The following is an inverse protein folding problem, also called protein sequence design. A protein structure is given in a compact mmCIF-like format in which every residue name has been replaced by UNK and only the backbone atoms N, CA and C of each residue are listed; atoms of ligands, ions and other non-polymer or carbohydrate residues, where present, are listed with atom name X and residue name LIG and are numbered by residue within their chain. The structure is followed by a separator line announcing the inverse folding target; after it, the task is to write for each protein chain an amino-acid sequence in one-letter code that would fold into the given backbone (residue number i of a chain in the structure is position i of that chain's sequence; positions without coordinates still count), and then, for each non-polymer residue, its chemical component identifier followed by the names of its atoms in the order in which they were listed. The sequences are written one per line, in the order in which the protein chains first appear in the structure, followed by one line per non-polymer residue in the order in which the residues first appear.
data_IF_915363631176
#
_entry.id   IF_915363631176
#
_cell.length_a   1.000
_cell.length_b   1.000
_cell.length_c   1.000
_cell.angle_alpha   90.00
_cell.angle_beta   90.00
_cell.angle_gamma   90.00
#
_symmetry.space_group_name_H-M   'P 1'
#
loop_
_entity.id
_entity.type
_entity.pdbx_description
1 polymer ?
#
# COMPACT_ATOMS: atom_id res chain seq x y z
N UNK A 1 -17.85 6.61 -2.70
CA UNK A 1 -18.00 5.72 -1.83
C UNK A 1 -18.15 6.02 0.03
N UNK A 2 -18.91 6.04 0.75
CA UNK A 2 -19.91 6.71 1.90
C UNK A 2 -19.38 5.15 2.67
N UNK A 3 -19.57 5.10 4.11
CA UNK A 3 -19.63 3.69 5.03
C UNK A 3 -19.56 4.69 6.04
N UNK A 4 -20.83 3.96 6.89
CA UNK A 4 -21.38 4.67 8.03
C UNK A 4 -21.33 3.12 9.06
N UNK A 5 -20.80 3.41 10.21
CA UNK A 5 -20.38 2.62 11.16
C UNK A 5 -21.19 2.68 12.34
N UNK A 6 -22.12 1.91 12.78
CA UNK A 6 -23.12 2.14 13.77
C UNK A 6 -22.46 2.99 14.90
N UNK A 7 -21.40 3.08 15.00
CA UNK A 7 -20.92 3.26 16.38
C UNK A 7 -20.78 5.28 15.94
N UNK A 8 -21.40 5.68 14.74
CA UNK A 8 -21.06 7.02 14.13
C UNK A 8 -20.02 7.63 13.59
N UNK A 9 -18.90 6.74 13.27
CA UNK A 9 -18.07 6.99 12.67
C UNK A 9 -18.51 6.87 11.26
N UNK A 10 -18.15 8.09 9.96
CA UNK A 10 -18.31 8.24 9.06
C UNK A 10 -17.50 8.50 8.27
N UNK A 11 -17.32 7.78 7.15
CA UNK A 11 -15.99 7.90 6.07
C UNK A 11 -16.35 8.10 4.72
N UNK A 12 -15.88 9.46 4.19
CA UNK A 12 -16.87 9.12 2.98
C UNK A 12 -15.90 10.21 2.32
N UNK A 13 -15.31 8.81 0.92
CA UNK A 13 -14.63 9.27 0.20
C UNK A 13 -15.08 9.58 -0.99
N UNK A 14 -14.93 10.62 -1.92
CA UNK A 14 -15.38 11.15 -3.05
C UNK A 14 -13.78 11.18 -3.96
N UNK A 15 -14.22 10.74 -5.21
CA UNK A 15 -12.96 10.84 -6.21
C UNK A 15 -13.45 10.90 -7.32
N UNK A 16 -12.90 12.10 -7.86
CA UNK A 16 -13.13 13.43 -9.15
C UNK A 16 -12.21 12.86 -10.05
N UNK A 17 -12.40 12.98 -11.32
CA UNK A 17 -11.17 12.44 -12.32
C UNK A 17 -12.08 14.33 -13.47
N UNK A 18 -11.28 14.71 -13.04
CA UNK A 18 -11.35 16.37 -14.21
C UNK A 18 -10.86 15.87 -15.43
N UNK A 19 -9.91 15.46 -15.78
CA UNK A 19 -9.31 14.56 -16.89
C UNK A 19 -8.59 13.22 -17.04
N UNK A 20 -8.29 12.68 -17.87
CA UNK A 20 -7.56 11.77 -18.21
C UNK A 20 -6.21 11.99 -17.33
N UNK A 21 -5.34 13.38 -17.36
CA UNK A 21 -4.17 13.77 -16.27
C UNK A 21 -4.08 14.09 -15.12
N UNK A 22 -5.76 14.78 -14.65
CA UNK A 22 -6.17 14.98 -13.49
C UNK A 22 -7.12 14.30 -12.52
N UNK A 23 -6.52 13.60 -11.65
CA UNK A 23 -7.67 13.05 -10.54
C UNK A 23 -7.04 13.70 -9.24
N UNK A 24 -8.53 13.98 -8.73
CA UNK A 24 -8.83 14.21 -7.37
C UNK A 24 -9.39 13.41 -6.44
N UNK A 25 -8.77 13.16 -4.96
CA UNK A 25 -9.48 11.93 -4.52
C UNK A 25 -9.49 12.84 -2.88
N UNK A 26 -11.34 12.88 -2.76
CA UNK A 26 -10.49 13.55 -0.93
C UNK A 26 -12.02 12.37 0.08
N UNK A 27 -10.82 12.30 0.52
CA UNK A 27 -11.61 11.20 1.99
C UNK A 27 -11.75 12.21 3.12
N UNK A 28 -12.81 11.80 3.91
CA UNK A 28 -13.02 12.48 5.05
C UNK A 28 -13.57 11.44 5.87
N UNK A 29 -13.00 11.78 7.29
CA UNK A 29 -13.01 10.59 8.15
C UNK A 29 -13.49 11.17 9.33
N UNK A 30 -15.48 11.23 9.47
CA UNK A 30 -15.78 12.22 10.63
C UNK A 30 -15.59 10.93 11.86
N UNK A 31 -14.75 11.36 13.26
CA UNK A 31 -14.92 10.33 14.06
C UNK A 31 -15.76 11.50 15.34
N UNK A 32 -16.29 10.73 16.37
CA UNK A 32 -17.22 11.26 16.96
C UNK A 32 -16.67 12.20 17.88
N UNK A 33 -15.23 12.08 17.95
CA UNK A 33 -14.17 12.72 19.41
C UNK A 33 -13.95 14.40 18.98
N UNK A 34 -14.35 15.25 19.74
CA UNK A 34 -14.24 16.41 19.79
C UNK A 34 -13.16 17.37 18.50
N UNK A 35 -11.86 16.29 18.17
CA UNK A 35 -11.16 16.76 17.88
C UNK A 35 -10.34 15.38 16.59
N UNK A 36 -11.06 14.52 16.29
CA UNK A 36 -10.78 13.51 15.68
C UNK A 36 -10.90 13.66 14.08
N UNK A 37 -11.91 14.75 13.67
CA UNK A 37 -11.98 14.70 12.70
C UNK A 37 -11.15 14.69 11.44
N UNK A 38 -10.58 14.25 10.36
CA UNK A 38 -9.67 14.28 9.03
C UNK A 38 -10.49 13.95 8.15
N UNK A 39 -9.75 15.42 7.64
CA UNK A 39 -10.28 15.17 6.04
C UNK A 39 -8.84 15.37 5.09
N UNK A 40 -8.88 14.48 4.33
CA UNK A 40 -7.40 14.28 3.60
C UNK A 40 -7.88 14.38 2.14
N UNK A 41 -7.12 15.36 1.41
CA UNK A 41 -7.40 15.85 -0.20
C UNK A 41 -6.04 15.40 -0.53
N UNK A 42 -5.86 14.48 -1.69
CA UNK A 42 -5.24 13.83 -2.76
C UNK A 42 -5.56 14.86 -3.88
N UNK A 43 -4.68 15.34 -4.19
CA UNK A 43 -4.51 15.89 -5.68
C UNK A 43 -3.30 15.33 -6.95
N UNK A 44 -3.78 14.20 -7.41
CA UNK A 44 -2.81 13.49 -8.42
C UNK A 44 -2.99 14.30 -9.79
N UNK A 45 -1.57 14.31 -10.29
CA UNK A 45 -1.54 14.82 -12.31
C UNK A 45 -0.55 13.72 -12.28
N UNK A 46 -0.72 12.98 -13.66
CA UNK A 46 -0.33 12.15 -14.38
C UNK A 46 0.16 12.92 -15.86
N UNK A 47 1.10 13.37 -15.90
CA UNK A 47 1.67 13.52 -17.10
C UNK A 47 2.48 12.83 -17.88
N UNK A 48 2.99 12.48 -18.99
CA UNK A 48 3.61 11.72 -19.94
C UNK A 48 4.66 11.10 -20.27
N UNK A 49 5.57 11.88 -19.04
CA UNK A 49 6.73 11.12 -18.24
C UNK A 49 7.30 11.72 -16.73
N UNK A 50 5.99 12.12 -16.24
CA UNK A 50 6.54 12.19 -15.10
C UNK A 50 5.11 12.23 -14.22
N UNK A 51 4.94 12.02 -12.96
CA UNK A 51 3.51 12.45 -12.08
C UNK A 51 3.61 13.25 -11.07
N UNK A 52 3.12 13.46 -10.72
CA UNK A 52 3.13 14.37 -9.26
C UNK A 52 1.52 13.99 -8.35
N UNK A 53 1.77 14.12 -6.96
CA UNK A 53 1.15 14.13 -6.42
C UNK A 53 0.68 15.04 -5.10
N UNK A 54 -0.23 15.33 -4.48
CA UNK A 54 -0.13 16.63 -3.53
C UNK A 54 -1.23 16.21 -2.69
N UNK A 55 -0.95 15.68 -1.53
CA UNK A 55 -1.75 14.99 0.02
C UNK A 55 -1.94 16.32 0.91
N UNK A 56 -3.35 16.99 1.31
CA UNK A 56 -3.37 17.66 2.33
C UNK A 56 -4.40 17.35 3.47
N UNK A 57 -4.22 17.30 4.52
CA UNK A 57 -5.00 16.49 5.21
C UNK A 57 -4.53 18.02 6.75
N UNK A 58 -5.98 17.58 7.00
CA UNK A 58 -6.78 18.54 8.32
C UNK A 58 -5.41 18.19 9.74
N UNK A 59 -4.55 18.86 9.92
CA UNK A 59 -3.27 18.42 10.84
C UNK A 59 -1.76 19.46 10.95
N UNK A 60 -2.23 20.28 9.95
CA UNK A 60 -1.29 21.29 8.75
C UNK A 60 -0.51 20.47 8.15
N UNK A 61 -1.17 18.68 7.53
CA UNK A 61 -0.07 17.95 7.28
C UNK A 61 -0.06 17.95 5.81
N UNK A 62 1.22 18.47 4.69
CA UNK A 62 1.34 18.85 3.32
C UNK A 62 2.33 17.86 2.96
N UNK A 63 1.83 16.80 2.04
CA UNK A 63 2.74 15.76 1.44
C UNK A 63 2.51 16.41 -0.11
N UNK A 64 3.98 16.39 -0.68
CA UNK A 64 4.58 16.58 -2.65
C UNK A 64 4.83 15.16 -2.49
N UNK A 65 4.56 14.86 -3.34
CA UNK A 65 5.25 13.52 -4.29
C UNK A 65 5.55 13.56 -5.61
N UNK A 66 6.85 13.72 -5.74
CA UNK A 66 7.37 13.59 -7.44
C UNK A 66 7.97 12.29 -7.84
N UNK A 67 7.74 12.08 -9.08
CA UNK A 67 7.77 10.67 -9.39
C UNK A 67 8.22 11.10 -11.22
N UNK A 68 9.30 10.23 -11.87
CA UNK A 68 9.86 11.37 -13.05
C UNK A 68 10.57 9.48 -13.84
N UNK A 69 10.01 9.52 -14.65
CA UNK A 69 10.76 8.28 -15.85
C UNK A 69 11.73 8.68 -16.05
N UNK A 70 13.36 8.48 -15.79
CA UNK A 70 14.22 9.09 -16.64
C UNK A 70 14.81 8.40 -17.66
N UNK A 71 14.33 7.00 -17.68
CA UNK A 71 15.06 5.85 -18.68
C UNK A 71 13.41 5.19 -19.19
N UNK A 72 13.25 4.11 -20.23
CA UNK A 72 12.30 3.25 -20.35
C UNK A 72 12.56 2.08 -19.15
N UNK A 73 13.52 1.98 -18.50
CA UNK A 73 13.21 0.61 -17.16
C UNK A 73 13.42 1.66 -16.16
N UNK A 74 14.10 2.97 -16.37
CA UNK A 74 14.29 3.54 -14.71
C UNK A 74 13.23 4.59 -14.41
N UNK A 75 12.95 5.05 -13.16
CA UNK A 75 12.13 6.26 -12.87
C UNK A 75 12.49 6.53 -11.62
N UNK A 76 12.39 7.56 -10.94
CA UNK A 76 13.04 8.09 -9.78
C UNK A 76 12.20 9.23 -9.39
N UNK A 77 12.06 9.27 -8.30
CA UNK A 77 11.67 10.12 -7.35
C UNK A 77 11.51 10.73 -6.18
N UNK A 78 10.89 10.97 -5.47
CA UNK A 78 10.91 11.70 -3.29
C UNK A 78 9.47 12.14 -3.28
N UNK A 79 8.86 11.69 -1.98
CA UNK A 79 8.27 12.37 -1.41
C UNK A 79 8.30 13.41 -0.30
N UNK A 80 7.72 14.27 -0.14
CA UNK A 80 8.11 15.71 1.12
C UNK A 80 6.84 15.84 2.03
N UNK A 81 6.39 14.92 3.24
CA UNK A 81 5.70 15.79 4.13
C UNK A 81 6.02 16.54 5.33
N UNK A 82 5.11 17.17 5.18
CA UNK A 82 5.53 18.46 5.97
C UNK A 82 4.34 18.46 7.37
N UNK A 83 4.90 17.91 8.84
CA UNK A 83 3.81 17.94 9.42
C UNK A 83 3.60 19.66 10.33
N UNK A 84 2.32 20.35 9.76
CA UNK A 84 2.99 21.71 10.62
C UNK A 84 2.50 21.55 12.05
N UNK A 85 1.90 20.26 12.85
CA UNK A 85 1.76 20.78 14.61
C UNK A 85 3.31 20.31 15.41
N UNK A 86 3.88 19.55 14.17
CA UNK A 86 5.11 18.91 14.75
C UNK A 86 6.58 20.03 14.10
N UNK A 87 6.45 20.72 13.41
CA UNK A 87 7.00 21.50 12.21
C UNK A 87 8.31 20.75 11.88
N UNK A 88 7.97 19.14 11.62
CA UNK A 88 8.86 18.21 11.16
C UNK A 88 8.41 17.89 9.46
N UNK A 89 9.99 18.05 8.98
CA UNK A 89 9.54 17.74 7.13
C UNK A 89 10.25 16.45 7.09
N UNK A 90 9.54 15.51 7.06
CA UNK A 90 9.96 13.86 6.29
C UNK A 90 10.19 13.90 5.06
N UNK A 91 11.55 13.50 4.00
CA UNK A 91 11.34 14.21 2.49
C UNK A 91 11.81 12.12 2.41
N UNK A 92 11.26 11.15 1.90
CA UNK A 92 11.55 9.71 1.26
C UNK A 92 12.00 9.96 -0.49
N UNK A 93 13.11 9.16 -0.71
CA UNK A 93 13.34 9.08 -2.38
C UNK A 93 12.65 7.62 -2.50
N UNK A 94 12.59 7.75 -3.90
CA UNK A 94 12.19 6.45 -4.23
C UNK A 94 12.99 6.18 -5.65
N UNK A 95 13.05 4.86 -6.40
CA UNK A 95 13.65 4.47 -6.89
C UNK A 95 13.27 3.19 -7.72
N UNK A 96 12.62 3.24 -8.65
CA UNK A 96 12.29 2.27 -9.49
C UNK A 96 12.63 1.57 -10.89
N UNK A 97 13.18 0.12 -10.94
CA UNK A 97 13.90 -0.47 -11.44
C UNK A 97 12.79 -1.32 -12.63
N UNK A 98 12.37 -1.32 -13.94
CA UNK A 98 11.33 -2.04 -14.61
C UNK A 98 11.96 -3.27 -15.32
N UNK A 99 12.12 -4.03 -15.38
CA UNK A 99 12.78 -5.35 -15.99
C UNK A 99 11.16 -5.58 -16.98
N UNK A 100 11.39 -6.71 -18.13
CA UNK A 100 10.71 -7.30 -18.58
C UNK A 100 9.61 -8.97 -17.59
N UNK A 101 10.75 -9.21 -16.66
CA UNK A 101 10.28 -10.39 -16.00
C UNK A 101 10.63 -9.82 -14.56
N UNK A 102 11.02 -8.65 -13.88
CA UNK A 102 11.07 -8.53 -12.79
C UNK A 102 10.88 -6.48 -12.32
N UNK A 103 10.72 -6.44 -11.48
CA UNK A 103 10.62 -4.77 -10.76
C UNK A 103 11.43 -4.96 -9.65
N UNK A 104 12.45 -3.70 -9.20
CA UNK A 104 12.91 -3.49 -8.38
C UNK A 104 12.87 -2.23 -7.64
N UNK A 105 11.85 -1.61 -6.44
CA UNK A 105 11.69 -0.68 -6.31
C UNK A 105 12.52 -0.61 -4.70
N UNK A 106 13.76 0.75 -4.43
CA UNK A 106 13.90 1.45 -2.99
C UNK A 106 13.60 2.70 -3.39
N UNK A 107 13.27 2.44 -1.87
CA UNK A 107 12.82 3.81 -0.97
C UNK A 107 13.73 4.15 0.55
N UNK A 108 13.89 5.20 0.17
CA UNK A 108 15.01 5.71 1.35
C UNK A 108 14.40 6.92 2.10
N UNK A 109 13.56 6.77 3.41
CA UNK A 109 12.72 7.37 4.18
C UNK A 109 13.86 8.14 4.90
N UNK A 110 13.46 9.52 5.16
CA UNK A 110 13.60 10.67 6.14
C UNK A 110 13.32 9.29 7.86
N UNK A 111 14.31 9.66 8.43
CA UNK A 111 14.41 8.72 9.67
C UNK A 111 15.24 7.92 9.53
N UNK A 112 15.84 7.45 8.53
CA UNK A 112 17.12 6.47 7.87
C UNK A 112 16.14 5.22 7.56
N UNK A 113 15.35 5.14 7.57
CA UNK A 113 14.21 3.73 7.01
C UNK A 113 14.38 3.68 5.24
N UNK A 114 15.63 1.97 5.09
CA UNK A 114 15.52 1.92 3.77
C UNK A 114 14.95 0.67 3.53
N UNK A 115 14.08 0.95 2.27
CA UNK A 115 13.10 -0.34 2.08
C UNK A 115 13.46 -0.82 0.91
N UNK A 116 13.76 -1.84 0.52
CA UNK A 116 13.74 -2.75 -0.88
C UNK A 116 12.68 -3.82 -1.15
N UNK A 117 12.39 -3.35 -2.40
CA UNK A 117 10.90 -4.37 -2.69
C UNK A 117 11.96 -4.99 -4.43
N UNK A 118 11.48 -6.70 -4.27
CA UNK A 118 11.87 -6.85 -5.33
C UNK A 118 10.56 -8.09 -5.83
N UNK A 119 10.06 -7.59 -6.93
CA UNK A 119 8.98 -8.51 -7.79
C UNK A 119 9.46 -9.10 -8.72
N UNK A 120 9.02 -10.69 -8.81
CA UNK A 120 9.65 -11.09 -9.97
C UNK A 120 8.45 -12.12 -10.31
N UNK A 121 7.76 -11.81 -11.59
CA UNK A 121 6.74 -12.66 -12.67
C UNK A 121 7.85 -13.90 -13.03
N UNK A 122 7.02 -14.48 -12.57
CA UNK A 122 7.49 -16.12 -12.76
C UNK A 122 6.19 -17.22 -13.81
N UNK A 123 5.92 -17.01 -15.54
CA UNK A 123 4.82 -17.28 -16.01
C UNK A 123 3.83 -16.63 -15.83
N UNK A 124 2.98 -17.01 -16.32
CA UNK A 124 1.46 -16.13 -16.25
C UNK A 124 0.52 -16.13 -15.12
N UNK A 125 0.59 -17.06 -13.90
CA UNK A 125 0.16 -16.87 -12.82
C UNK A 125 0.73 -16.92 -11.86
N UNK A 126 1.87 -16.65 -11.78
CA UNK A 126 2.88 -16.49 -10.17
C UNK A 126 3.58 -15.99 -10.51
N UNK A 127 3.99 -14.80 -9.21
CA UNK A 127 4.48 -13.54 -8.63
C UNK A 127 5.04 -14.19 -7.74
N UNK A 128 5.93 -13.85 -7.32
CA UNK A 128 7.69 -14.31 -6.22
C UNK A 128 7.42 -12.77 -5.76
N UNK A 129 7.63 -12.12 -4.59
CA UNK A 129 7.83 -10.85 -3.69
C UNK A 129 8.98 -11.20 -2.97
N UNK A 130 9.95 -9.93 -2.59
CA UNK A 130 10.36 -10.20 -1.72
C UNK A 130 10.83 -8.06 -1.45
N UNK A 131 10.64 -8.40 -0.10
CA UNK A 131 10.86 -7.06 0.78
C UNK A 131 11.35 -7.35 1.43
N UNK A 132 12.59 -5.81 1.81
CA UNK A 132 12.84 -5.80 2.95
C UNK A 132 12.91 -4.52 3.39
N UNK A 133 13.11 -4.29 4.56
CA UNK A 133 12.91 -3.09 5.60
C UNK A 133 13.73 -2.84 7.01
N UNK A 134 14.53 -1.90 6.08
CA UNK A 134 16.19 -1.60 7.33
C UNK A 134 15.46 -0.39 8.29
N UNK A 135 15.59 -0.63 9.47
CA UNK A 135 15.50 1.10 10.01
C UNK A 135 16.77 1.26 10.77
N UNK A 136 17.45 2.70 10.28
CA UNK A 136 18.79 3.22 10.78
C UNK A 136 18.73 3.34 11.98
N UNK A 137 17.42 3.96 12.25
CA UNK A 137 16.80 4.24 13.80
C UNK A 137 17.06 3.84 14.65
N UNK A 138 16.55 2.09 14.49
CA UNK A 138 16.48 1.13 15.89
C UNK A 138 17.15 0.00 15.35
N UNK A 139 17.95 -0.22 14.09
CA UNK A 139 19.12 -1.23 14.14
C UNK A 139 18.45 -2.02 13.21
N UNK A 140 16.86 -2.57 13.43
CA UNK A 140 15.90 -3.45 13.01
C UNK A 140 15.96 -3.86 11.45
N UNK A 141 16.21 -4.87 11.16
CA UNK A 141 15.43 -5.42 9.66
C UNK A 141 15.04 -6.70 9.82
N UNK A 142 13.71 -6.14 8.84
CA UNK A 142 12.66 -7.44 8.55
C UNK A 142 12.83 -8.02 7.38
N UNK A 143 13.23 -9.18 6.91
CA UNK A 143 12.74 -9.40 5.18
C UNK A 143 11.84 -10.30 5.34
N UNK A 144 10.35 -9.70 4.51
CA UNK A 144 9.67 -10.90 3.86
C UNK A 144 9.79 -11.52 2.83
N UNK A 145 9.35 -12.58 2.29
CA UNK A 145 9.44 -13.61 1.41
C UNK A 145 7.92 -13.61 0.85
N UNK A 146 7.09 -13.73 0.00
CA UNK A 146 5.68 -13.97 -0.38
C UNK A 146 5.86 -14.43 -1.88
N UNK A 147 4.94 -15.00 -2.15
CA UNK A 147 4.31 -15.80 -3.43
C UNK A 147 3.13 -15.01 -4.04
N UNK A 148 2.51 -15.13 -4.57
CA UNK A 148 1.16 -14.93 -5.15
C UNK A 148 0.91 -15.67 -6.26
N UNK A 149 -0.19 -16.66 -6.28
CA UNK A 149 -0.54 -17.47 -7.55
C UNK A 149 -2.35 -17.37 -7.99
N UNK A 150 -2.14 -16.81 -9.43
CA UNK A 150 -3.33 -16.58 -9.50
C UNK A 150 -4.06 -17.67 -10.22
N UNK A 151 -4.86 -18.89 -9.94
CA UNK A 151 -5.38 -20.25 -11.12
C UNK A 151 -6.66 -20.01 -11.18
N UNK A 152 -6.97 -18.29 -11.10
CA UNK A 152 -8.38 -17.87 -12.05
C UNK A 152 -9.42 -18.22 -11.30
N UNK A 153 -9.97 -19.28 -11.08
CA UNK A 153 -10.79 -19.60 -9.54
C UNK A 153 -10.61 -18.94 -8.81
N UNK A 154 -9.41 -19.19 -8.18
CA UNK A 154 -8.65 -19.19 -6.77
C UNK A 154 -7.54 -18.38 -7.04
N UNK A 155 -7.08 -16.89 -5.92
CA UNK A 155 -6.13 -15.99 -5.93
C UNK A 155 -5.75 -16.82 -4.85
N UNK A 156 -4.08 -17.00 -4.23
CA UNK A 156 -3.49 -17.78 -3.08
C UNK A 156 -2.25 -16.70 -3.21
N UNK A 157 -2.57 -16.19 -2.01
CA UNK A 157 -1.23 -15.20 -1.50
C UNK A 157 -0.83 -15.67 -0.18
N UNK A 158 0.77 -15.91 -0.20
CA UNK A 158 1.45 -16.25 1.14
C UNK A 158 2.46 -15.78 1.11
N UNK A 159 2.90 -15.68 2.47
CA UNK A 159 3.97 -14.16 2.98
C UNK A 159 4.91 -15.30 4.05
N UNK A 160 6.36 -15.09 4.30
CA UNK A 160 6.86 -15.36 5.34
C UNK A 160 8.15 -14.68 5.98
N UNK A 161 7.97 -14.53 7.12
CA UNK A 161 8.62 -13.27 7.33
C UNK A 161 9.60 -13.28 8.49
N UNK A 162 10.25 -12.78 8.41
CA UNK A 162 12.09 -13.14 9.08
C UNK A 162 11.64 -13.16 10.68
N UNK A 163 10.68 -12.97 11.22
CA UNK A 163 10.31 -13.23 12.73
C UNK A 163 9.37 -15.29 12.76
N UNK A 164 9.34 -15.64 11.67
CA UNK A 164 8.76 -16.67 11.36
C UNK A 164 7.77 -16.65 11.21
N UNK A 165 6.45 -15.11 11.46
CA UNK A 165 6.00 -15.61 11.04
C UNK A 165 5.18 -15.97 9.30
N UNK A 166 4.21 -16.57 9.22
CA UNK A 166 3.46 -17.06 7.72
C UNK A 166 2.06 -16.67 8.05
N UNK A 167 1.99 -15.84 7.22
CA UNK A 167 0.62 -15.23 6.74
C UNK A 167 0.20 -15.61 5.06
N UNK A 168 -0.69 -16.68 5.52
CA UNK A 168 -1.65 -16.97 3.55
C UNK A 168 -2.65 -16.89 3.92
N UNK A 169 -3.58 -16.30 2.51
CA UNK A 169 -4.69 -15.78 2.47
C UNK A 169 -5.14 -16.57 0.81
N UNK A 170 -6.77 -16.75 0.64
CA UNK A 170 -6.54 -17.48 -0.14
C UNK A 170 -7.76 -17.36 -0.67
N UNK A 171 -8.31 -16.71 -1.62
CA UNK A 171 -9.70 -16.17 -2.04
C UNK A 171 -9.96 -17.36 -3.06
N UNK A 172 -11.32 -17.94 -2.63
CA UNK A 172 -11.78 -19.01 -3.91
C UNK A 172 -12.99 -18.43 -4.42
N UNK A 173 -13.40 -18.18 -5.84
CA UNK A 173 -14.70 -18.15 -6.48
C UNK A 173 -15.21 -19.01 -6.64
N UNK A 174 -16.55 -19.38 -5.94
CA UNK A 174 -17.18 -20.88 -5.81
C UNK A 174 -18.39 -20.64 -6.40
N UNK A 175 -19.10 -19.12 -6.65
CA UNK A 175 -19.95 -19.21 -7.84
C UNK A 175 -19.63 -17.33 -8.13
N UNK A 176 -20.03 -17.08 -9.22
CA UNK A 176 -19.68 -16.16 -9.72
C UNK A 176 -20.21 -15.26 -9.21
N UNK A 177 -21.16 -14.92 -8.26
CA UNK A 177 -21.65 -14.18 -6.94
C UNK A 177 -21.21 -14.29 -5.66
N UNK A 178 -20.36 -15.31 -5.89
CA UNK A 178 -20.12 -15.71 -4.22
C UNK A 178 -18.41 -16.05 -4.37
N UNK A 179 -17.46 -15.01 -3.71
CA UNK A 179 -16.51 -15.18 -3.35
C UNK A 179 -15.92 -15.30 -1.64
N UNK A 180 -15.46 -16.62 -1.32
CA UNK A 180 -14.49 -17.15 -0.20
C UNK A 180 -13.34 -16.56 0.14
N UNK A 181 -12.76 -15.91 1.04
CA UNK A 181 -11.44 -15.15 1.36
C UNK A 181 -11.30 -16.29 3.21
N UNK A 182 -10.07 -17.13 2.74
CA UNK A 182 -9.95 -17.63 4.05
C UNK A 182 -8.59 -16.85 4.28
N UNK A 183 -7.90 -16.34 5.38
CA UNK A 183 -6.51 -16.20 5.92
C UNK A 183 -6.62 -16.89 6.89
N UNK A 184 -5.36 -16.90 6.89
CA UNK A 184 -4.35 -18.00 8.68
C UNK A 184 -3.26 -16.86 8.44
N UNK A 185 -2.99 -16.96 9.76
CA UNK A 185 -1.71 -16.33 10.17
C UNK A 185 -0.91 -16.95 11.64
N UNK A 186 0.08 -17.21 11.63
CA UNK A 186 0.89 -18.33 12.48
C UNK A 186 1.58 -17.95 12.87
N UNK A 187 2.46 -17.74 14.12
CA UNK A 187 3.63 -17.91 14.82
C UNK A 187 4.15 -19.16 15.14
N UNK A 188 5.15 -19.56 14.87
CA UNK A 188 5.15 -21.23 14.73
C UNK A 188 6.13 -21.18 16.40
N UNK A 189 6.82 -19.91 16.57
CA UNK A 189 7.66 -19.86 17.89
C UNK A 189 6.87 -19.49 18.80
N UNK A 190 5.86 -19.36 18.73
CA UNK A 190 4.39 -18.79 19.75
C UNK A 190 3.46 -19.60 20.01
N UNK A 191 2.70 -20.30 19.26
CA UNK A 191 2.19 -21.45 19.34
C UNK A 191 0.52 -20.28 19.13
N UNK A 192 0.43 -19.10 18.40
CA UNK A 192 -0.53 -18.27 18.07
C UNK A 192 -0.97 -18.20 16.64
N UNK A 193 -1.92 -19.25 16.26
CA UNK A 193 -2.38 -19.30 15.29
C UNK A 193 -4.00 -18.27 15.23
N UNK A 194 -3.85 -17.56 14.24
CA UNK A 194 -5.45 -16.58 13.81
C UNK A 194 -5.96 -17.30 12.74
N UNK A 195 -7.01 -17.41 12.42
CA UNK A 195 -7.70 -17.89 11.46
C UNK A 195 -9.00 -16.73 11.13
N UNK A 196 -8.92 -16.35 9.95
CA UNK A 196 -10.09 -15.52 9.61
C UNK A 196 -10.86 -15.81 8.43
N UNK A 197 -12.02 -16.26 8.09
CA UNK A 197 -12.92 -16.16 6.92
C UNK A 197 -13.65 -14.82 6.94
N UNK A 198 -13.79 -14.90 5.48
CA UNK A 198 -14.61 -13.98 4.64
C UNK A 198 -15.51 -14.40 3.89
N UNK A 199 -16.89 -14.00 3.51
CA UNK A 199 -17.50 -14.39 2.26
C UNK A 199 -18.23 -12.94 1.88
N UNK A 200 -17.41 -12.63 0.50
CA UNK A 200 -18.42 -11.46 0.16
C UNK A 200 -19.61 -11.72 -1.26
N UNK A 201 -20.64 -11.69 -0.99
CA UNK A 201 -21.53 -12.00 -2.17
C UNK A 201 -22.07 -10.22 -2.89
N UNK A 202 -21.70 -10.68 -4.28
CA UNK A 202 -21.94 -9.62 -4.83
C UNK A 202 -23.15 -9.59 -5.58
N UNK A 203 -24.15 -9.04 -5.52
CA UNK A 203 -25.79 -8.86 -6.31
C UNK A 203 -25.79 -7.70 -7.83
#
# INVERSE_FOLDING_TARGET
MSKITPDGYLDARWNQKFSDKWKMRVKSQLKNEEHGSQALADVDYTGDDFTWNMKLSNGPLLGVSYFQSTTQNWAVGGEAYYHGKHRKVISAYCAKYSAPEWVGTATFGAMGTLQMQYLRKVGTRTRYGSELVYNHASGESQSTMGVEMDLGQTHFVSSVDTSFRVATSIEARVLPNFMLTLSAEGYPLKDDFKFGYGAQISF
#
